data_IF_548462193642
#
_entry.id   IF_548462193642
#
_cell.length_a   1.000
_cell.length_b   1.000
_cell.length_c   1.000
_cell.angle_alpha   90.00
_cell.angle_beta   90.00
_cell.angle_gamma   90.00
#
_symmetry.space_group_name_H-M   'P 1'
#
loop_
_entity.id
_entity.type
_entity.pdbx_description
1 polymer ?
#
# COMPACT_ATOMS: atom_id res chain seq x y z
N UNK A 1 -16.58 1.88 -14.53
CA UNK A 1 -16.74 0.64 -15.39
C UNK A 1 -15.51 -0.87 -14.82
N UNK A 2 -14.71 -0.55 -14.86
CA UNK A 2 -13.12 -1.23 -14.51
C UNK A 2 -13.46 -1.86 -13.14
N UNK A 3 -14.07 -1.17 -12.02
CA UNK A 3 -14.00 -1.48 -10.81
C UNK A 3 -15.28 -2.09 -10.69
N UNK A 4 -16.55 -2.42 -11.43
CA UNK A 4 -17.48 -2.92 -11.16
C UNK A 4 -17.38 -4.19 -11.52
N UNK A 5 -16.58 -4.43 -12.49
CA UNK A 5 -15.72 -6.07 -13.13
C UNK A 5 -14.67 -6.26 -12.24
N UNK A 6 -14.50 -5.70 -11.60
CA UNK A 6 -13.45 -6.14 -11.03
C UNK A 6 -14.26 -6.82 -9.65
N UNK A 7 -15.23 -5.95 -9.03
CA UNK A 7 -15.83 -6.27 -7.92
C UNK A 7 -16.91 -7.62 -7.90
N UNK A 8 -17.12 -7.40 -9.36
CA UNK A 8 -18.28 -8.61 -9.48
C UNK A 8 -17.38 -9.93 -10.29
N UNK A 9 -15.82 -9.73 -10.17
CA UNK A 9 -14.95 -11.27 -10.52
C UNK A 9 -14.57 -11.56 -9.29
N UNK A 10 -14.10 -10.87 -8.10
CA UNK A 10 -14.07 -11.05 -6.64
C UNK A 10 -14.93 -11.93 -6.09
N UNK A 11 -16.66 -11.20 -6.25
CA UNK A 11 -17.70 -11.53 -5.82
C UNK A 11 -17.81 -13.18 -6.51
N UNK A 12 -18.07 -13.54 -7.67
CA UNK A 12 -17.80 -14.74 -8.03
C UNK A 12 -16.80 -15.78 -7.56
N UNK A 13 -15.55 -15.41 -7.40
CA UNK A 13 -14.27 -16.44 -6.51
C UNK A 13 -14.87 -16.21 -5.38
N UNK A 14 -15.16 -15.30 -4.52
CA UNK A 14 -15.65 -15.50 -2.72
C UNK A 14 -16.59 -17.02 -3.07
N UNK A 15 -18.10 -16.30 -3.82
CA UNK A 15 -19.04 -17.50 -3.80
C UNK A 15 -18.63 -18.73 -4.23
N UNK A 16 -17.92 -18.91 -5.07
CA UNK A 16 -17.04 -20.26 -5.71
C UNK A 16 -16.47 -21.02 -4.64
N UNK A 17 -15.72 -20.20 -3.86
CA UNK A 17 -15.22 -21.10 -2.92
C UNK A 17 -15.52 -21.03 -1.57
N UNK A 18 -16.92 -20.08 -0.95
CA UNK A 18 -17.00 -20.30 0.08
C UNK A 18 -18.49 -21.21 0.15
N UNK A 19 -19.58 -21.23 -0.92
CA UNK A 19 -20.41 -21.98 -1.37
C UNK A 19 -19.84 -23.40 -0.64
N UNK A 20 -19.00 -24.49 -1.71
CA UNK A 20 -18.42 -25.60 -1.16
C UNK A 20 -18.29 -25.65 -0.11
N UNK A 21 -17.52 -24.80 1.05
CA UNK A 21 -17.21 -25.02 1.89
C UNK A 21 -18.14 -24.67 3.29
N UNK A 22 -18.95 -23.91 3.19
CA UNK A 22 -20.83 -23.44 4.11
C UNK A 22 -21.69 -24.73 3.61
N UNK A 23 -21.50 -25.44 2.61
CA UNK A 23 -21.80 -26.75 1.78
C UNK A 23 -21.44 -28.51 2.91
N UNK A 24 -20.29 -28.27 2.61
CA UNK A 24 -19.70 -29.60 3.50
C UNK A 24 -20.13 -29.25 5.05
N UNK A 25 -20.02 -28.01 5.40
CA UNK A 25 -20.07 -27.93 6.78
C UNK A 25 -21.47 -28.34 7.21
N UNK A 26 -22.52 -27.87 6.54
CA UNK A 26 -24.00 -28.41 6.78
C UNK A 26 -24.29 -29.87 6.73
N UNK A 27 -23.71 -30.21 5.94
CA UNK A 27 -24.14 -31.78 5.60
C UNK A 27 -23.49 -32.73 6.42
N UNK A 28 -22.35 -32.09 7.55
CA UNK A 28 -21.76 -32.39 8.89
C UNK A 28 -22.79 -33.00 10.03
N UNK A 29 -23.88 -32.16 9.74
CA UNK A 29 -24.65 -31.57 10.68
C UNK A 29 -25.83 -31.88 11.23
N UNK A 30 -26.81 -32.00 9.93
CA UNK A 30 -28.13 -32.36 9.87
C UNK A 30 -28.95 -32.91 8.62
N UNK A 31 -29.54 -34.06 8.76
CA UNK A 31 -30.35 -34.97 7.53
C UNK A 31 -31.44 -34.85 7.12
N UNK A 32 -31.64 -33.23 7.19
CA UNK A 32 -32.86 -32.67 6.43
C UNK A 32 -32.69 -31.97 5.17
N UNK A 33 -32.99 -32.52 3.83
CA UNK A 33 -32.08 -32.68 2.76
C UNK A 33 -32.70 -30.74 2.12
N UNK A 34 -33.82 -30.36 2.23
CA UNK A 34 -34.13 -29.29 1.75
C UNK A 34 -34.64 -27.87 1.70
N UNK A 35 -34.47 -27.93 3.40
CA UNK A 35 -34.40 -26.96 4.50
C UNK A 35 -32.93 -25.90 4.27
N UNK A 36 -32.22 -26.75 4.49
CA UNK A 36 -30.25 -26.54 4.46
C UNK A 36 -30.02 -25.89 3.27
N UNK A 37 -30.52 -26.15 1.38
CA UNK A 37 -29.84 -26.01 0.77
C UNK A 37 -29.93 -24.48 0.64
N UNK A 38 -31.64 -23.61 1.20
CA UNK A 38 -31.73 -22.34 0.96
C UNK A 38 -30.54 -21.54 1.75
N UNK A 39 -30.66 -22.00 3.08
CA UNK A 39 -30.21 -21.50 4.56
C UNK A 39 -28.38 -21.29 3.91
N UNK A 40 -27.64 -22.43 3.83
CA UNK A 40 -26.23 -22.78 2.68
C UNK A 40 -26.49 -21.54 1.63
N UNK A 41 -26.82 -21.68 0.90
CA UNK A 41 -27.10 -20.49 -0.53
C UNK A 41 -27.00 -18.87 0.03
N UNK A 42 -27.96 -18.95 1.24
CA UNK A 42 -27.40 -17.23 1.92
C UNK A 42 -26.85 -17.25 2.83
N UNK A 43 -26.18 -18.08 3.40
CA UNK A 43 -25.00 -17.54 4.19
C UNK A 43 -23.60 -17.45 3.64
N UNK A 44 -23.61 -18.16 2.11
CA UNK A 44 -22.82 -18.08 1.58
C UNK A 44 -22.67 -16.92 0.79
N UNK A 45 -24.12 -16.61 0.10
CA UNK A 45 -23.88 -14.81 -0.26
C UNK A 45 -23.62 -14.12 0.52
N UNK A 46 -24.27 -14.44 1.74
CA UNK A 46 -24.05 -13.02 3.12
C UNK A 46 -22.29 -13.05 3.09
N UNK A 47 -21.87 -13.96 3.02
CA UNK A 47 -19.94 -14.06 3.58
C UNK A 47 -19.84 -13.57 2.11
N UNK A 48 -19.73 -14.07 0.99
CA UNK A 48 -19.01 -13.55 -0.05
C UNK A 48 -19.10 -12.20 -0.64
N UNK A 49 -20.52 -11.46 0.14
CA UNK A 49 -20.55 -10.14 -0.26
C UNK A 49 -19.70 -9.15 0.82
N UNK A 50 -19.62 -9.47 2.30
CA UNK A 50 -18.72 -8.92 2.97
C UNK A 50 -17.32 -8.96 2.62
N UNK A 51 -17.00 -10.28 1.87
CA UNK A 51 -15.57 -10.35 1.39
C UNK A 51 -15.32 -8.94 0.54
N UNK A 52 -16.02 -9.11 -0.58
CA UNK A 52 -16.40 -8.21 -1.59
C UNK A 52 -16.67 -6.68 -1.00
N UNK A 53 -17.10 -6.23 -0.21
CA UNK A 53 -17.63 -5.27 0.55
C UNK A 53 -16.27 -4.75 0.83
N UNK A 54 -15.67 -5.54 1.65
CA UNK A 54 -14.08 -5.27 2.11
C UNK A 54 -13.18 -4.68 1.18
N UNK A 55 -13.00 -5.49 -0.01
CA UNK A 55 -12.29 -5.01 -0.82
C UNK A 55 -12.46 -4.22 -1.96
N UNK A 56 -13.87 -4.07 -2.13
CA UNK A 56 -14.14 -2.50 -2.67
C UNK A 56 -14.59 -1.46 -1.80
N UNK A 57 -14.38 -1.14 -0.18
CA UNK A 57 -13.91 -0.49 0.95
C UNK A 57 -12.49 -0.18 0.07
N UNK A 58 -11.37 -1.38 0.16
CA UNK A 58 -10.01 -0.54 0.30
C UNK A 58 -10.10 -0.52 -1.34
N UNK A 59 -10.41 -0.53 -2.44
CA UNK A 59 -10.44 -0.24 -3.52
C UNK A 59 -10.81 1.32 -3.51
N UNK A 60 -11.72 1.36 -3.10
CA UNK A 60 -12.17 2.83 -3.30
C UNK A 60 -11.05 3.71 -2.22
N UNK A 61 -10.62 3.60 -0.97
CA UNK A 61 -9.49 4.22 -0.22
C UNK A 61 -8.43 4.33 -1.50
N UNK A 62 -8.06 3.09 -2.27
CA UNK A 62 -7.02 3.46 -3.01
C UNK A 62 -7.47 4.49 -4.08
N UNK A 63 -8.19 4.11 -4.80
CA UNK A 63 -9.09 5.73 -5.76
C UNK A 63 -8.91 7.05 -5.52
N UNK A 64 -9.54 6.67 -4.13
CA UNK A 64 -9.83 8.30 -3.51
C UNK A 64 -8.23 8.41 -3.01
N UNK A 65 -7.24 7.65 -2.79
CA UNK A 65 -6.05 8.08 -2.43
C UNK A 65 -5.71 8.75 -3.77
N UNK A 66 -5.74 8.15 -4.79
CA UNK A 66 -5.17 8.57 -6.53
C UNK A 66 -5.92 9.58 -6.71
N UNK A 67 -6.90 9.82 -6.64
CA UNK A 67 -7.43 11.61 -6.72
C UNK A 67 -7.20 12.11 -6.15
N UNK A 68 -6.71 12.01 -5.17
CA UNK A 68 -6.43 13.30 -3.65
C UNK A 68 -4.99 13.50 -4.58
N UNK A 69 -4.22 12.10 -4.72
CA UNK A 69 -2.63 12.76 -5.09
C UNK A 69 -3.05 13.49 -6.79
N UNK A 70 -4.13 13.14 -7.34
CA UNK A 70 -4.11 14.01 -8.89
C UNK A 70 -4.47 15.46 -8.69
N UNK A 71 -5.22 15.88 -7.50
CA UNK A 71 -5.69 17.24 -7.12
C UNK A 71 -4.71 17.61 -6.63
N UNK A 72 -4.23 17.09 -5.71
CA UNK A 72 -2.98 17.66 -4.91
C UNK A 72 -1.93 18.29 -5.66
N UNK A 73 -1.32 16.84 -6.61
CA UNK A 73 -0.02 16.80 -7.53
C UNK A 73 -0.19 16.88 -8.72
N UNK A 74 -1.32 17.14 -9.26
CA UNK A 74 -1.51 17.17 -11.32
C UNK A 74 -0.71 16.23 -11.60
N UNK A 75 -0.36 15.26 -11.04
CA UNK A 75 0.22 13.73 -11.50
C UNK A 75 -0.74 13.17 -12.43
N UNK A 76 -0.35 13.31 -13.67
CA UNK A 76 -0.43 12.73 -14.69
C UNK A 76 0.62 11.57 -15.39
N UNK A 77 0.40 10.45 -14.80
CA UNK A 77 1.09 9.91 -14.73
C UNK A 77 0.84 8.25 -15.00
N UNK A 78 1.35 7.93 -16.22
CA UNK A 78 0.21 6.09 -16.64
C UNK A 78 1.00 5.02 -15.61
N UNK A 79 0.01 4.60 -14.69
CA UNK A 79 -0.14 3.25 -14.23
C UNK A 79 0.94 2.22 -14.14
N UNK A 80 1.88 2.23 -15.77
CA UNK A 80 3.12 1.16 -15.89
C UNK A 80 4.28 2.17 -15.35
N UNK A 81 4.11 3.36 -15.37
CA UNK A 81 5.24 3.95 -15.06
C UNK A 81 5.61 4.10 -13.73
N UNK A 82 4.09 3.94 -12.67
CA UNK A 82 4.46 3.75 -11.35
C UNK A 82 4.63 2.71 -10.81
N UNK A 83 4.25 1.73 -11.45
CA UNK A 83 4.68 0.70 -11.55
C UNK A 83 6.28 -0.11 -11.29
N UNK A 84 6.60 0.40 -12.21
CA UNK A 84 8.22 0.16 -12.71
C UNK A 84 9.15 0.61 -11.64
N UNK A 85 8.56 2.47 -11.35
CA UNK A 85 9.37 3.56 -10.28
C UNK A 85 9.13 2.76 -8.76
N UNK A 86 8.06 2.22 -8.37
CA UNK A 86 8.09 1.44 -7.08
C UNK A 86 8.74 0.38 -7.17
N UNK A 87 9.39 -0.12 -7.71
CA UNK A 87 9.91 -1.45 -8.13
C UNK A 87 11.42 -0.51 -7.93
N UNK A 88 11.85 -0.08 -8.41
CA UNK A 88 12.86 1.11 -8.49
C UNK A 88 13.51 1.85 -7.60
N UNK A 89 12.15 2.38 -6.55
CA UNK A 89 12.40 2.62 -5.50
C UNK A 89 12.54 1.99 -4.04
N UNK A 90 11.99 0.58 -4.23
CA UNK A 90 11.93 -0.12 -3.52
C UNK A 90 13.50 -1.44 -3.67
N UNK A 91 13.78 -0.77 -4.83
CA UNK A 91 15.64 -1.60 -4.59
C UNK A 91 16.17 -0.89 -4.04
N UNK A 92 16.15 0.61 -4.49
CA UNK A 92 17.11 1.42 -3.65
C UNK A 92 16.95 1.63 -2.23
N UNK A 93 15.51 1.46 -1.64
CA UNK A 93 15.52 1.58 -0.49
C UNK A 93 16.40 0.60 0.46
N UNK A 94 16.12 -0.61 -0.57
CA UNK A 94 16.49 -2.04 0.23
C UNK A 94 18.18 -2.19 -0.17
N UNK A 95 18.63 -1.70 -0.59
CA UNK A 95 19.98 -1.67 -0.65
C UNK A 95 21.09 -0.51 -0.48
N UNK A 96 20.82 0.58 -1.05
CA UNK A 96 21.81 1.65 -1.67
C UNK A 96 21.45 2.37 -0.43
N UNK A 97 20.08 2.64 0.21
CA UNK A 97 19.86 3.51 0.96
C UNK A 97 21.09 3.49 2.43
N UNK A 98 20.85 1.94 2.70
CA UNK A 98 21.74 1.77 4.03
C UNK A 98 23.48 2.43 3.82
N UNK A 99 23.74 2.44 2.73
CA UNK A 99 25.05 2.58 2.82
C UNK A 99 24.87 4.53 2.93
N UNK A 100 23.95 4.90 2.00
CA UNK A 100 23.89 6.62 2.56
C UNK A 100 23.80 6.97 3.79
N UNK A 101 22.64 6.49 4.59
CA UNK A 101 22.20 6.15 6.13
C UNK A 101 23.78 6.11 7.27
N UNK A 102 25.12 5.08 6.62
CA UNK A 102 26.04 4.43 7.21
C UNK A 102 27.08 5.72 7.05
N UNK A 103 27.17 5.98 5.91
CA UNK A 103 27.78 7.76 5.55
C UNK A 103 27.37 9.05 6.37
N UNK A 104 26.28 8.73 5.97
CA UNK A 104 25.44 10.41 6.81
C UNK A 104 25.68 9.94 8.57
N UNK A 105 25.82 9.12 9.23
CA UNK A 105 25.74 8.97 10.23
C UNK A 105 27.47 8.94 10.86
N UNK A 106 27.96 8.77 9.68
CA UNK A 106 29.70 9.12 10.22
C UNK A 106 30.12 10.16 10.09
N UNK A 107 29.22 11.12 9.49
CA UNK A 107 29.61 12.89 9.07
C UNK A 107 28.88 13.32 10.32
N UNK A 108 28.36 13.55 10.52
CA UNK A 108 27.14 14.53 11.56
C UNK A 108 26.55 13.29 12.58
N UNK A 109 26.98 13.87 13.97
CA UNK A 109 26.32 13.44 15.08
C UNK A 109 24.99 13.82 15.61
N UNK A 110 24.74 15.05 14.86
CA UNK A 110 23.19 15.43 15.37
C UNK A 110 22.35 14.65 14.74
N UNK A 111 21.17 13.74 15.44
CA UNK A 111 19.60 12.68 14.99
C UNK A 111 19.02 13.27 13.85
N UNK A 112 18.70 14.64 14.09
CA UNK A 112 17.89 15.70 13.27
C UNK A 112 18.56 16.16 12.13
N UNK A 113 20.26 16.62 12.30
CA UNK A 113 20.50 16.83 10.63
C UNK A 113 20.84 15.38 10.18
N UNK A 114 20.96 13.92 10.83
CA UNK A 114 21.21 12.96 10.36
C UNK A 114 19.92 12.68 9.13
N UNK A 115 18.68 12.72 9.89
CA UNK A 115 17.09 12.83 9.12
C UNK A 115 17.39 13.58 8.15
N UNK A 116 17.08 14.91 8.31
CA UNK A 116 17.13 15.73 6.90
C UNK A 116 18.24 15.52 5.85
N UNK A 117 19.27 15.21 6.24
CA UNK A 117 20.14 15.04 4.97
C UNK A 117 20.38 13.79 4.45
N UNK A 118 19.67 13.00 5.10
CA UNK A 118 19.00 11.55 4.49
C UNK A 118 17.97 11.68 3.66
N UNK A 119 16.97 12.64 4.25
CA UNK A 119 15.66 12.94 2.98
C UNK A 119 15.93 13.65 1.87
N UNK A 120 17.16 14.86 1.80
CA UNK A 120 17.66 15.67 0.73
C UNK A 120 18.18 14.33 -0.04
N UNK A 121 18.93 13.76 0.20
CA UNK A 121 19.83 12.29 -0.85
C UNK A 121 18.90 11.40 -1.55
N UNK A 122 17.75 11.48 0.08
CA UNK A 122 16.26 10.37 -0.88
C UNK A 122 15.88 11.60 -2.13
N UNK A 123 15.69 12.66 -1.96
CA UNK A 123 14.79 13.45 -3.19
C UNK A 123 15.67 13.33 -4.55
N UNK A 124 16.89 13.23 -4.35
CA UNK A 124 17.76 13.60 -5.27
C UNK A 124 17.94 12.47 -6.13
N UNK A 125 18.08 11.16 -5.17
CA UNK A 125 18.03 9.88 -6.13
C UNK A 125 17.13 9.35 -6.69
N UNK A 126 15.66 9.75 -5.77
CA UNK A 126 14.59 9.61 -5.85
C UNK A 126 14.02 10.35 -7.41
N UNK A 127 14.73 11.39 -7.65
CA UNK A 127 14.38 12.39 -8.67
C UNK A 127 15.03 11.99 -9.81
N UNK A 128 16.31 11.41 -10.00
CA UNK A 128 16.92 10.65 -10.79
C UNK A 128 16.29 9.13 -11.21
N UNK A 129 15.74 8.39 -10.41
CA UNK A 129 14.96 7.28 -10.96
C UNK A 129 13.73 7.72 -11.92
N UNK A 130 13.08 8.56 -11.25
CA UNK A 130 12.10 9.14 -11.93
C UNK A 130 11.80 9.30 -12.98
N UNK A 131 12.93 10.36 -13.49
CA UNK A 131 13.78 10.82 -14.81
C UNK A 131 14.35 9.86 -15.44
N UNK A 132 14.53 8.67 -14.78
CA UNK A 132 15.68 7.59 -15.59
C UNK A 132 14.04 6.29 -16.20
N UNK A 133 13.23 6.88 -15.51
CA UNK A 133 11.55 5.93 -15.50
C UNK A 133 10.80 6.62 -16.56
N UNK A 134 11.20 7.78 -17.12
CA UNK A 134 10.80 8.79 -18.08
C UNK A 134 9.55 9.55 -17.53
N UNK A 135 9.53 9.90 -16.55
CA UNK A 135 8.99 11.00 -16.00
C UNK A 135 9.29 12.22 -16.31
N UNK A 136 8.07 13.34 -16.43
CA UNK A 136 8.27 14.67 -16.50
C UNK A 136 9.90 15.14 -15.33
N UNK A 137 10.51 16.31 -15.46
CA UNK A 137 10.77 16.98 -14.52
C UNK A 137 10.15 17.27 -13.61
N UNK A 138 9.38 18.01 -13.70
CA UNK A 138 8.18 18.14 -12.68
C UNK A 138 7.24 17.00 -11.79
N UNK A 139 6.73 16.55 -12.45
CA UNK A 139 6.10 15.27 -11.88
C UNK A 139 7.12 14.23 -11.33
N UNK A 140 9.01 14.21 -11.48
CA UNK A 140 9.72 13.24 -10.51
C UNK A 140 10.55 14.11 -9.83
N UNK A 141 10.26 15.34 -9.34
CA UNK A 141 10.47 15.96 -8.33
C UNK A 141 9.32 16.25 -7.22
N UNK A 142 8.17 16.30 -7.76
CA UNK A 142 7.35 16.30 -6.60
C UNK A 142 6.86 15.29 -5.83
N UNK A 143 6.80 13.70 -6.87
CA UNK A 143 6.82 12.65 -6.72
C UNK A 143 7.94 11.93 -5.59
N UNK A 144 9.29 12.47 -6.28
CA UNK A 144 10.36 12.10 -4.87
C UNK A 144 10.57 13.28 -4.08
N UNK A 145 10.06 14.35 -3.47
CA UNK A 145 9.78 14.98 -2.37
C UNK A 145 8.56 14.49 -1.34
N UNK A 146 7.57 14.10 -2.35
CA UNK A 146 6.80 13.51 -1.59
C UNK A 146 6.73 12.28 -1.31
N UNK A 147 7.19 11.50 -1.97
CA UNK A 147 7.77 9.64 -1.18
C UNK A 147 9.01 10.21 0.03
N UNK A 148 9.87 10.65 -0.16
CA UNK A 148 10.97 11.31 0.26
C UNK A 148 10.26 11.55 2.05
N UNK A 149 9.61 12.93 1.73
CA UNK A 149 8.71 13.45 3.05
C UNK A 149 8.03 12.51 3.71
N UNK A 150 7.12 11.53 2.95
CA UNK A 150 6.51 10.03 4.09
C UNK A 150 7.36 9.28 4.48
N UNK A 151 9.00 9.10 3.99
CA UNK A 151 9.41 8.34 5.08
C UNK A 151 10.15 8.98 6.08
N UNK A 152 10.11 10.16 5.86
CA UNK A 152 10.56 11.55 6.81
C UNK A 152 9.73 10.93 8.00
N UNK A 153 8.54 11.26 7.54
CA UNK A 153 7.38 11.39 8.65
C UNK A 153 7.50 9.93 9.60
N UNK A 154 7.42 8.92 9.13
CA UNK A 154 7.63 8.07 9.30
C UNK A 154 8.83 7.47 9.85
N UNK A 155 9.89 8.08 9.92
CA UNK A 155 11.43 7.95 10.59
C UNK A 155 11.05 8.71 12.29
N UNK A 156 10.56 10.26 11.94
CA UNK A 156 10.66 10.83 13.10
C UNK A 156 8.84 10.39 13.91
N UNK A 157 8.02 9.83 13.27
CA UNK A 157 6.88 8.94 14.53
C UNK A 157 7.76 7.81 14.75
N UNK A 158 8.30 7.23 14.44
CA UNK A 158 9.50 5.49 14.84
C UNK A 158 10.58 6.31 16.38
N UNK A 159 10.92 7.09 16.01
CA UNK A 159 11.69 8.19 17.29
C UNK A 159 10.87 8.11 18.59
N UNK A 160 9.83 9.13 18.00
CA UNK A 160 8.94 9.47 18.83
C UNK A 160 8.41 8.36 19.51
N UNK A 161 8.22 7.16 19.13
CA UNK A 161 7.50 6.23 19.69
C UNK A 161 8.28 5.21 20.44
N UNK A 162 9.79 5.49 19.94
CA UNK A 162 10.94 4.88 20.60
C UNK A 162 11.64 5.38 22.35
N UNK A 163 10.94 7.13 22.27
CA UNK A 163 11.18 7.46 23.39
C UNK A 163 10.97 7.29 24.49
N UNK A 164 9.62 6.62 24.96
CA UNK A 164 8.85 6.63 26.12
C UNK A 164 9.77 5.49 27.35
N UNK A 165 10.53 4.58 26.82
CA UNK A 165 11.11 3.44 27.44
C UNK A 165 12.73 3.57 27.71
N UNK A 166 13.03 5.20 27.70
CA UNK A 166 14.39 4.92 28.74
C UNK A 166 15.13 5.83 29.61
N UNK A 167 14.65 5.97 30.48
CA UNK A 167 15.49 6.70 31.67
C UNK A 167 17.11 6.89 31.69
N UNK A 168 17.37 8.22 31.12
CA UNK A 168 18.62 8.48 30.73
C UNK A 168 19.44 8.41 32.39
N UNK A 169 20.69 7.81 32.44
CA UNK A 169 21.92 7.45 33.37
C UNK A 169 23.03 7.08 32.68
#
# INVERSE_FOLDING_TARGET
MWLLVFLIFIFIISISLIFPMVFKGERKEATDEKASMWLVSFVSTLLALLITAIFGGLSLVLLGALNVANIVLSIDVSSSKLIVLTVCYFIYLFTIETVFETIINFLISIKLFQQILLALVRILVFGLIATLVGLSYDQAILIATGSAAVLLVIELLYEFKQKPDQPSH
#
